data_IF_095818399367
#
_entry.id   IF_095818399367
#
_cell.length_a   1.000
_cell.length_b   1.000
_cell.length_c   1.000
_cell.angle_alpha   90.00
_cell.angle_beta   90.00
_cell.angle_gamma   90.00
#
_symmetry.space_group_name_H-M   'P 1'
#
loop_
_entity.id
_entity.type
_entity.pdbx_description
1 polymer ?
#
# COMPACT_ATOMS: atom_id res chain seq x y z
N UNK A 1 20.13 -14.33 11.07
CA UNK A 1 20.34 -12.78 11.34
C UNK A 1 19.18 -12.43 10.98
N UNK A 2 18.22 -11.50 12.33
CA UNK A 2 17.29 -10.78 12.38
C UNK A 2 16.63 -9.59 10.84
N UNK A 3 16.07 -9.64 10.28
CA UNK A 3 15.98 -8.72 9.15
C UNK A 3 14.74 -7.69 9.74
N UNK A 4 14.98 -6.45 9.50
CA UNK A 4 13.38 -5.72 9.69
C UNK A 4 12.26 -6.25 8.76
N UNK A 5 11.29 -6.42 8.95
CA UNK A 5 10.58 -6.63 8.40
C UNK A 5 10.02 -6.52 6.91
N UNK A 6 10.27 -4.87 6.78
CA UNK A 6 10.38 -3.94 5.74
C UNK A 6 11.57 -4.33 4.77
N UNK A 7 12.70 -4.78 5.36
CA UNK A 7 14.12 -4.93 4.65
C UNK A 7 13.56 -6.49 4.60
N UNK A 8 13.06 -7.43 4.68
CA UNK A 8 12.67 -8.51 3.86
C UNK A 8 12.74 -9.09 2.88
N UNK A 9 12.77 -9.73 1.85
CA UNK A 9 12.89 -9.56 0.17
C UNK A 9 11.52 -9.47 -0.47
N UNK A 10 10.65 -10.59 0.43
CA UNK A 10 9.67 -10.55 0.14
C UNK A 10 8.86 -8.98 0.87
N UNK A 11 8.93 -8.18 1.43
CA UNK A 11 8.36 -7.11 1.87
C UNK A 11 9.03 -5.86 0.85
N UNK A 12 10.20 -6.11 1.06
CA UNK A 12 11.08 -4.99 0.19
C UNK A 12 10.45 -5.13 -1.54
N UNK A 13 10.20 -6.46 -1.69
CA UNK A 13 9.88 -6.49 -3.37
C UNK A 13 8.06 -5.47 -3.79
N UNK A 14 7.38 -5.70 -2.72
CA UNK A 14 6.00 -5.69 -2.87
C UNK A 14 6.25 -4.14 -2.63
N UNK A 15 6.49 -3.66 -1.72
CA UNK A 15 6.60 -2.13 -1.17
C UNK A 15 7.51 -1.46 -2.44
N UNK A 16 8.19 -1.64 -3.16
CA UNK A 16 8.83 -1.41 -4.32
C UNK A 16 7.83 -0.83 -5.51
N UNK A 17 6.76 -2.23 -5.69
CA UNK A 17 5.95 -2.07 -6.43
C UNK A 17 4.68 -1.16 -5.89
N UNK A 18 4.62 -0.82 -4.97
CA UNK A 18 3.39 -0.04 -4.11
C UNK A 18 4.39 1.48 -4.53
N UNK A 19 5.51 1.91 -4.37
CA UNK A 19 6.39 2.89 -5.13
C UNK A 19 5.99 3.20 -6.34
N UNK A 20 6.34 1.85 -7.22
CA UNK A 20 6.06 2.19 -8.34
C UNK A 20 4.69 2.73 -8.98
N UNK A 21 4.00 2.49 -8.28
CA UNK A 21 2.55 2.76 -8.43
C UNK A 21 2.41 4.26 -8.05
N UNK A 22 2.19 4.36 -7.04
CA UNK A 22 2.19 5.44 -6.44
C UNK A 22 2.93 6.62 -6.85
N UNK A 23 4.29 6.50 -7.32
CA UNK A 23 5.10 7.89 -8.23
C UNK A 23 3.98 7.76 -9.72
N UNK A 24 3.75 6.64 -10.51
CA UNK A 24 3.71 6.97 -11.45
C UNK A 24 2.08 7.63 -11.51
N UNK A 25 0.96 7.61 -10.78
CA UNK A 25 -0.47 8.00 -10.67
C UNK A 25 -0.02 10.32 -10.37
N UNK A 26 1.18 10.16 -9.17
CA UNK A 26 1.31 11.14 -8.37
C UNK A 26 1.96 12.33 -9.71
N UNK A 27 2.79 11.57 -10.69
CA UNK A 27 3.81 12.57 -11.97
C UNK A 27 2.90 12.21 -12.98
N UNK A 28 2.03 11.81 -13.64
CA UNK A 28 1.58 10.89 -15.01
C UNK A 28 0.18 12.31 -14.47
N UNK A 29 0.12 13.33 -14.99
CA UNK A 29 -0.92 14.43 -14.92
C UNK A 29 -2.70 13.80 -15.27
N UNK A 30 -2.17 12.89 -16.64
CA UNK A 30 -3.65 12.65 -17.46
C UNK A 30 -4.21 11.17 -16.43
N UNK A 31 -3.20 10.34 -16.20
CA UNK A 31 -3.34 9.52 -15.54
C UNK A 31 -4.05 9.72 -13.79
N UNK A 32 -3.38 10.32 -13.30
CA UNK A 32 -3.38 10.94 -12.16
C UNK A 32 -4.95 11.18 -11.77
N UNK A 33 -5.36 12.51 -12.77
CA UNK A 33 -7.07 13.34 -13.23
C UNK A 33 -7.66 11.91 -12.94
N UNK A 34 -7.78 11.15 -14.20
CA UNK A 34 -8.24 9.75 -14.11
C UNK A 34 -8.92 9.09 -13.17
N UNK A 35 -7.39 8.41 -12.58
CA UNK A 35 -7.82 8.06 -11.14
C UNK A 35 -8.65 8.62 -10.24
N UNK A 36 -8.23 10.18 -9.90
CA UNK A 36 -9.08 11.10 -9.00
C UNK A 36 -10.52 10.81 -9.28
N UNK A 37 -11.02 11.04 -10.65
CA UNK A 37 -12.35 10.85 -11.23
C UNK A 37 -12.89 9.60 -10.59
N UNK A 38 -12.45 8.10 -10.61
CA UNK A 38 -12.95 7.34 -10.87
C UNK A 38 -13.33 6.89 -9.08
N UNK A 39 -12.17 7.49 -8.22
CA UNK A 39 -12.08 7.75 -6.85
C UNK A 39 -13.50 8.08 -6.52
N UNK A 40 -13.86 9.37 -7.00
CA UNK A 40 -15.16 9.63 -6.55
C UNK A 40 -16.24 9.31 -7.17
N UNK A 41 -16.36 8.93 -8.65
CA UNK A 41 -16.97 7.71 -9.20
C UNK A 41 -17.73 6.71 -8.04
N UNK A 42 -16.80 6.34 -7.61
CA UNK A 42 -17.13 4.52 -7.18
C UNK A 42 -17.18 5.01 -5.50
N UNK A 43 -17.40 6.39 -4.79
CA UNK A 43 -16.94 6.43 -3.71
C UNK A 43 -16.01 6.44 -2.91
N UNK A 44 -14.91 6.02 -3.04
CA UNK A 44 -14.01 5.58 -2.51
C UNK A 44 -13.39 6.55 -1.59
N UNK A 45 -13.67 6.38 -0.35
CA UNK A 45 -13.01 7.43 0.77
C UNK A 45 -11.45 7.75 0.70
N UNK A 46 -10.89 8.51 1.26
CA UNK A 46 -9.28 9.02 1.10
C UNK A 46 -8.63 9.56 0.08
N UNK A 47 -7.46 9.95 0.45
CA UNK A 47 -6.54 10.58 -0.45
C UNK A 47 -5.87 9.58 -1.17
N UNK A 48 -4.87 10.41 -1.62
CA UNK A 48 -3.95 10.38 -2.48
C UNK A 48 -3.32 8.75 -1.88
N UNK A 49 -3.07 7.36 -2.86
CA UNK A 49 -2.09 6.68 -2.16
C UNK A 49 -0.56 7.81 -1.91
N UNK A 50 -0.36 7.07 -0.16
CA UNK A 50 0.96 6.95 0.30
C UNK A 50 2.02 6.53 -0.41
N UNK A 51 3.09 7.31 -0.54
CA UNK A 51 4.50 6.99 -1.10
C UNK A 51 5.27 6.16 0.36
N UNK A 52 5.22 5.14 0.17
CA UNK A 52 6.32 4.75 1.24
C UNK A 52 8.01 4.96 1.38
N UNK A 53 8.45 5.48 2.56
CA UNK A 53 9.53 5.99 2.65
C UNK A 53 10.26 4.81 3.76
N UNK A 54 11.71 3.94 3.39
CA UNK A 54 12.32 3.31 4.01
C UNK A 54 12.44 3.44 5.61
N UNK A 55 12.63 4.71 5.88
CA UNK A 55 13.09 5.39 6.90
C UNK A 55 11.84 5.41 7.88
N UNK A 56 10.92 5.50 7.50
CA UNK A 56 9.79 5.43 8.28
C UNK A 56 8.51 4.61 8.32
N UNK A 57 8.95 3.40 8.43
CA UNK A 57 8.62 2.18 8.56
C UNK A 57 6.63 2.33 8.70
N UNK A 58 6.08 3.14 9.27
CA UNK A 58 4.79 3.11 9.32
C UNK A 58 4.11 3.34 8.21
N UNK A 59 4.52 4.16 7.57
CA UNK A 59 4.37 4.79 6.24
C UNK A 59 4.43 2.69 5.31
N UNK A 60 4.87 1.94 5.40
CA UNK A 60 4.34 0.84 4.53
C UNK A 60 3.56 0.38 4.61
N UNK A 61 2.85 0.66 5.86
CA UNK A 61 1.07 -0.22 6.46
C UNK A 61 0.13 0.80 6.22
N UNK A 62 0.63 2.26 5.81
CA UNK A 62 -0.24 3.27 5.57
C UNK A 62 -0.35 2.70 3.83
N UNK A 63 0.79 2.75 3.03
CA UNK A 63 1.03 2.75 1.69
C UNK A 63 0.22 1.83 0.83
N UNK A 64 0.56 0.23 1.77
CA UNK A 64 -0.22 -0.61 1.33
C UNK A 64 -1.69 -0.65 1.32
N UNK A 65 -2.35 0.04 2.74
CA UNK A 65 -3.96 0.19 3.49
C UNK A 65 -4.79 1.16 2.37
N UNK A 66 -3.44 1.76 1.85
CA UNK A 66 -4.05 3.01 0.34
C UNK A 66 -4.21 1.86 -1.00
N UNK A 67 -2.98 1.71 -0.95
CA UNK A 67 -3.32 0.42 -3.00
C UNK A 67 -4.05 -0.68 -2.58
N UNK A 68 -4.38 -0.72 -1.18
CA UNK A 68 -5.56 -2.14 -1.11
C UNK A 68 -7.09 -1.61 -1.17
N UNK A 69 -6.87 -0.38 -0.83
CA UNK A 69 -8.06 0.66 -0.85
C UNK A 69 -8.64 0.65 -1.92
N UNK A 70 -7.38 1.01 -2.93
CA UNK A 70 -7.97 1.97 -4.48
C UNK A 70 -7.93 0.51 -5.16
N UNK A 71 -8.10 -0.47 -4.66
CA UNK A 71 -7.31 -1.93 -5.80
C UNK A 71 -8.97 -1.75 -6.95
N UNK A 72 -10.13 -1.27 -6.58
CA UNK A 72 -11.41 -1.49 -7.66
C UNK A 72 -10.59 -0.63 -8.77
N UNK A 73 -10.18 0.82 -8.50
CA UNK A 73 -9.89 1.72 -9.79
C UNK A 73 -8.55 1.36 -10.01
N UNK A 74 -8.03 1.05 -9.53
CA UNK A 74 -6.96 0.39 -10.30
C UNK A 74 -7.46 -0.79 -11.24
N UNK A 75 -7.63 -1.67 -10.73
CA UNK A 75 -8.36 -2.66 -11.79
C UNK A 75 -9.18 -2.00 -13.35
N UNK A 76 -10.32 -1.27 -12.70
CA UNK A 76 -11.07 -0.47 -13.68
C UNK A 76 -10.14 0.38 -14.82
N UNK A 77 -8.91 1.11 -14.33
CA UNK A 77 -7.99 1.60 -15.11
C UNK A 77 -7.56 0.74 -16.06
N UNK A 78 -7.26 -0.53 -15.60
CA UNK A 78 -6.62 -1.36 -16.43
C UNK A 78 -7.32 -1.91 -17.54
N UNK A 79 -8.66 -1.97 -16.98
CA UNK A 79 -9.79 -2.89 -17.79
C UNK A 79 -9.80 -1.31 -18.95
N UNK A 80 -9.78 -0.44 -18.78
CA UNK A 80 -11.25 0.55 -19.60
C UNK A 80 -10.42 1.64 -20.22
N UNK A 81 -9.14 2.06 -19.18
CA UNK A 81 -8.34 3.04 -19.33
C UNK A 81 -6.76 2.78 -20.00
N UNK A 82 -6.13 1.51 -20.20
CA UNK A 82 -5.11 0.85 -20.55
C UNK A 82 -4.36 1.64 -21.29
N UNK A 83 -4.51 2.82 -21.96
CA UNK A 83 -4.17 3.83 -23.03
C UNK A 83 -3.29 4.98 -21.72
N UNK A 84 -4.36 5.45 -21.32
CA UNK A 84 -3.46 6.06 -20.17
C UNK A 84 -2.47 5.08 -18.83
N UNK A 85 -2.20 4.21 -19.17
CA UNK A 85 -1.38 3.14 -18.55
C UNK A 85 -0.03 2.97 -18.97
N UNK A 86 0.28 4.26 -19.44
CA UNK A 86 1.87 4.17 -20.79
C UNK A 86 3.03 3.16 -20.60
N UNK A 87 3.07 3.40 -18.60
CA UNK A 87 4.29 2.55 -18.15
C UNK A 87 4.58 1.33 -18.40
N UNK A 88 5.03 0.35 -19.03
CA UNK A 88 5.16 -0.94 -18.68
C UNK A 88 5.55 -1.70 -17.86
N UNK A 89 5.61 -0.96 -16.58
CA UNK A 89 5.55 -1.69 -15.38
C UNK A 89 4.17 -1.53 -14.86
N UNK A 90 3.11 -1.03 -15.03
CA UNK A 90 2.30 -0.65 -14.05
C UNK A 90 0.93 -1.59 -14.44
N UNK A 91 0.69 -1.65 -15.94
CA UNK A 91 -0.26 -2.93 -16.31
C UNK A 91 0.13 -4.37 -15.48
N UNK A 92 1.22 -4.43 -15.71
CA UNK A 92 1.88 -5.98 -15.18
C UNK A 92 1.28 -6.50 -13.46
N UNK A 93 2.08 -5.16 -12.70
CA UNK A 93 1.59 -5.05 -11.27
C UNK A 93 -0.08 -5.08 -11.07
N UNK A 94 -0.74 -3.96 -11.55
CA UNK A 94 -1.99 -4.34 -11.11
C UNK A 94 -2.79 -5.80 -11.87
N UNK A 95 -2.56 -6.46 -12.80
CA UNK A 95 -2.85 -7.33 -13.50
C UNK A 95 -2.35 -8.75 -13.21
N UNK A 96 -1.32 -8.48 -11.77
CA UNK A 96 -0.69 -10.23 -11.09
C UNK A 96 -1.54 -10.39 -10.25
N UNK A 97 -2.46 -11.22 -10.42
CA UNK A 97 -2.95 -11.99 -9.46
C UNK A 97 -2.72 -12.10 -7.89
N UNK A 98 -1.15 -12.53 -8.13
CA UNK A 98 -0.71 -12.64 -6.58
C UNK A 98 -0.53 -10.96 -5.58
N UNK A 99 -0.54 -10.04 -6.45
CA UNK A 99 -0.02 -8.87 -5.60
C UNK A 99 -0.60 -8.36 -4.98
N UNK A 100 -2.20 -8.56 -5.07
CA UNK A 100 -2.87 -7.79 -4.34
C UNK A 100 -2.86 -9.27 -2.91
N UNK A 101 -2.97 -9.96 -2.88
CA UNK A 101 -3.15 -11.22 -2.01
C UNK A 101 -1.48 -11.05 -1.18
N UNK A 102 -0.36 -10.84 -1.52
CA UNK A 102 0.46 -10.60 -0.98
C UNK A 102 0.78 -9.05 -0.12
N UNK A 103 0.17 -8.60 -0.99
CA UNK A 103 0.21 -7.21 -0.48
C UNK A 103 -0.94 -7.26 0.98
N UNK A 104 -2.24 -8.30 1.13
CA UNK A 104 -2.92 -8.54 2.14
C UNK A 104 -2.18 -9.08 3.33
N UNK A 105 -1.67 -10.26 2.74
CA UNK A 105 -0.75 -10.79 3.69
C UNK A 105 0.26 -10.18 4.48
N UNK A 106 1.32 -8.71 3.84
CA UNK A 106 1.99 -8.10 4.30
C UNK A 106 1.86 -7.10 5.19
N UNK A 107 -0.08 -6.81 4.87
CA UNK A 107 -0.45 -5.53 5.55
C UNK A 107 -0.95 -6.35 6.73
N UNK A 108 -1.08 -7.45 6.65
CA UNK A 108 -2.12 -7.94 7.80
C UNK A 108 -0.98 -8.15 9.28
N UNK A 109 -0.01 -8.24 8.67
CA UNK A 109 1.31 -8.46 9.51
C UNK A 109 1.96 -6.90 10.26
N UNK A 110 1.74 -5.84 9.25
CA UNK A 110 2.31 -4.63 9.61
C UNK A 110 1.20 -4.08 10.11
N UNK A 111 -0.02 -4.53 10.18
CA UNK A 111 -1.45 -3.45 10.62
C UNK A 111 -0.87 -3.73 12.05
N UNK A 112 -1.19 -5.48 12.20
CA UNK A 112 -1.06 -5.70 13.91
C UNK A 112 0.33 -4.72 14.68
N UNK A 113 1.12 -4.99 13.95
CA UNK A 113 2.44 -4.20 14.60
C UNK A 113 2.56 -2.54 14.51
N UNK A 114 1.63 -1.96 13.57
CA UNK A 114 1.57 -0.70 13.68
C UNK A 114 0.45 -0.22 14.63
N UNK A 115 -0.65 -1.06 15.13
CA UNK A 115 -1.69 -0.69 16.35
C UNK A 115 -0.57 -1.11 17.38
N UNK A 116 -0.75 -1.99 17.50
CA UNK A 116 0.39 -2.15 18.58
C UNK A 116 1.37 -1.04 19.32
N UNK A 117 2.39 -0.83 18.71
CA UNK A 117 3.69 0.83 18.03
C UNK A 117 2.53 1.94 18.71
N UNK A 118 1.23 2.05 18.24
CA UNK A 118 0.75 3.28 18.51
C UNK A 118 0.09 3.01 19.80
N UNK A 119 -0.61 2.22 20.37
CA UNK A 119 -1.23 2.21 21.59
C UNK A 119 -0.18 2.17 22.57
N UNK A 120 1.22 1.82 22.06
CA UNK A 120 2.60 2.15 23.25
C UNK A 120 2.63 3.65 23.21
N UNK A 121 2.78 4.39 21.75
CA UNK A 121 3.01 5.79 21.72
C UNK A 121 2.50 6.48 22.38
N UNK A 122 0.94 5.85 22.55
CA UNK A 122 0.18 6.56 23.23
C UNK A 122 -0.27 6.81 24.99
N UNK A 123 0.57 5.58 25.08
CA UNK A 123 0.48 5.06 26.57
C UNK A 123 -0.56 4.68 26.82
N UNK A 124 -1.57 3.85 25.79
CA UNK A 124 -2.58 3.14 26.22
C UNK A 124 -2.10 1.60 26.45
N UNK A 125 -0.99 1.25 26.16
CA UNK A 125 -0.77 -0.14 26.41
C UNK A 125 0.88 0.28 26.81
N UNK A 126 1.30 -1.08 27.61
CA UNK A 126 2.60 -1.15 28.48
C UNK A 126 3.59 -1.95 26.84
N UNK A 127 4.79 -3.00 27.63
CA UNK A 127 5.17 -3.95 26.87
C UNK A 127 4.70 -5.16 26.76
N UNK A 128 4.28 -5.29 28.23
CA UNK A 128 3.32 -6.30 28.31
C UNK A 128 2.54 -6.85 27.46
N UNK A 129 1.44 -6.23 27.66
CA UNK A 129 0.15 -5.83 26.75
C UNK A 129 0.65 -6.04 25.33
N UNK A 130 1.64 -4.90 24.63
CA UNK A 130 2.49 -5.53 23.16
C UNK A 130 2.52 -6.95 22.88
N UNK A 131 3.09 -7.69 24.07
CA UNK A 131 3.97 -8.54 23.82
C UNK A 131 2.50 -10.03 23.67
N UNK A 132 1.33 -9.83 24.69
CA UNK A 132 0.23 -10.45 24.52
C UNK A 132 -0.22 -10.25 23.15
N UNK A 133 -0.43 -9.14 22.54
CA UNK A 133 -0.73 -8.96 21.41
C UNK A 133 -0.61 -9.53 20.10
N UNK A 134 1.19 -9.81 19.89
CA UNK A 134 1.45 -10.32 19.21
C UNK A 134 2.39 -11.50 19.08
N UNK A 135 1.59 -12.52 19.87
CA UNK A 135 2.18 -14.05 20.86
C UNK A 135 1.09 -14.89 19.71
#
# INVERSE_FOLDING_TARGET
MSCDIVQHPFADKLLKKVNILTTFFRNNARAGAKFWELLNTMNIKGGVIMLYCKTRWTTAYKSIDDVLRVKAVLENMAANYSDLLTNDKINPIICLWNFFNELKVLGFVLNLLYKTVLALERKEADLSDCYLELA
#
